data_IF_533805225330
#
_entry.id   IF_533805225330
#
_cell.length_a   1.000
_cell.length_b   1.000
_cell.length_c   1.000
_cell.angle_alpha   90.00
_cell.angle_beta   90.00
_cell.angle_gamma   90.00
#
_symmetry.space_group_name_H-M   'P 1'
#
loop_
_entity.id
_entity.type
_entity.pdbx_description
1 polymer ?
#
# COMPACT_ATOMS: atom_id res chain seq x y z
N UNK A 1 -14.98 7.80 42.49
CA UNK A 1 -14.33 6.98 41.99
C UNK A 1 -14.92 6.54 40.58
N UNK A 2 -14.82 7.50 39.28
CA UNK A 2 -15.66 6.86 38.50
C UNK A 2 -14.60 5.91 37.58
N UNK A 3 -15.15 4.99 37.17
CA UNK A 3 -14.47 3.99 36.19
C UNK A 3 -14.40 4.05 35.05
N UNK A 4 -13.52 4.72 34.34
CA UNK A 4 -13.67 5.31 32.90
C UNK A 4 -13.12 3.58 32.12
N UNK A 5 -13.92 3.11 31.06
CA UNK A 5 -13.71 2.04 30.44
C UNK A 5 -12.31 2.54 29.60
N UNK A 6 -10.85 1.80 29.72
CA UNK A 6 -9.81 2.13 29.71
C UNK A 6 -10.54 1.29 27.79
N UNK A 7 -10.43 2.10 26.99
CA UNK A 7 -10.54 2.16 25.40
C UNK A 7 -9.36 1.08 25.25
N UNK A 8 -9.85 -0.10 24.18
CA UNK A 8 -8.61 -1.18 23.34
C UNK A 8 -7.65 -0.55 23.48
N UNK A 9 -6.02 -1.21 22.94
CA UNK A 9 -5.26 -0.53 22.06
C UNK A 9 -5.54 -1.18 20.48
N UNK A 10 -6.58 -1.61 20.15
CA UNK A 10 -6.90 -1.85 19.15
C UNK A 10 -8.15 -0.84 18.90
N UNK A 11 -8.84 0.05 19.63
CA UNK A 11 -9.49 0.58 18.97
C UNK A 11 -8.66 2.15 18.84
N UNK A 12 -7.30 2.49 19.52
CA UNK A 12 -6.33 3.60 19.16
C UNK A 12 -5.58 3.37 18.22
N UNK A 13 -5.61 2.27 16.95
CA UNK A 13 -5.24 1.87 16.18
C UNK A 13 -3.41 1.88 16.20
N UNK A 14 -3.05 1.41 17.50
CA UNK A 14 -1.69 1.74 17.93
C UNK A 14 -0.98 0.70 16.67
N UNK A 15 -1.35 -0.37 16.54
CA UNK A 15 -0.84 -1.54 15.21
C UNK A 15 -0.54 -0.40 14.42
N UNK A 16 -1.22 0.59 13.29
CA UNK A 16 -1.15 0.53 12.67
C UNK A 16 -0.08 2.10 12.56
N UNK A 17 -0.32 2.74 13.79
CA UNK A 17 1.13 4.08 13.90
C UNK A 17 2.25 3.70 13.97
N UNK A 18 2.48 1.97 14.71
CA UNK A 18 3.41 1.56 15.07
C UNK A 18 4.12 1.25 13.82
N UNK A 19 3.50 0.99 12.86
CA UNK A 19 4.18 0.24 11.73
C UNK A 19 4.56 1.76 10.82
N UNK A 20 3.80 2.63 10.84
CA UNK A 20 4.09 3.87 10.14
C UNK A 20 5.00 4.56 10.64
N UNK A 21 5.55 4.61 11.94
CA UNK A 21 6.41 5.18 13.22
C UNK A 21 7.50 4.57 12.36
N UNK A 22 7.55 3.24 12.47
CA UNK A 22 8.45 2.42 11.60
C UNK A 22 9.29 2.55 10.48
N UNK A 23 8.06 3.33 9.30
CA UNK A 23 8.37 3.55 8.14
C UNK A 23 9.34 5.15 7.82
N UNK A 24 10.04 5.34 7.57
CA UNK A 24 10.90 6.58 7.08
C UNK A 24 10.64 7.52 6.29
N UNK A 25 10.45 8.39 6.55
CA UNK A 25 10.10 9.37 4.31
C UNK A 25 11.60 9.58 3.99
N UNK A 26 11.77 8.89 2.55
CA UNK A 26 12.91 8.93 1.65
C UNK A 26 12.87 10.23 0.74
N UNK A 27 13.64 10.57 0.82
CA UNK A 27 14.35 12.10 0.07
C UNK A 27 15.23 11.63 -0.57
N UNK A 28 15.40 12.39 -1.96
CA UNK A 28 16.66 12.06 -2.92
C UNK A 28 16.85 13.29 -3.58
N UNK A 29 18.28 13.71 -3.61
CA UNK A 29 18.18 14.82 -4.65
C UNK A 29 18.39 14.42 -6.11
N UNK A 30 17.70 14.85 -6.86
CA UNK A 30 17.51 14.33 -8.43
C UNK A 30 18.37 16.06 -8.95
N UNK A 31 19.63 15.73 -9.82
CA UNK A 31 20.34 16.75 -10.02
C UNK A 31 19.57 17.20 -11.48
N UNK A 32 19.28 18.74 -11.94
CA UNK A 32 18.48 18.85 -13.10
C UNK A 32 19.60 18.70 -14.15
N UNK A 33 18.95 18.06 -15.51
CA UNK A 33 19.54 17.98 -15.94
C UNK A 33 20.26 19.45 -17.17
N UNK A 34 19.36 20.51 -17.39
CA UNK A 34 19.63 22.08 -17.08
C UNK A 34 21.45 22.56 -16.52
N UNK A 35 21.75 21.54 -15.66
CA UNK A 35 23.18 22.21 -14.60
C UNK A 35 24.24 21.57 -15.13
N UNK A 36 23.78 20.26 -15.84
CA UNK A 36 25.04 19.41 -16.37
C UNK A 36 25.11 19.36 -17.86
N UNK A 37 24.68 20.06 -18.42
CA UNK A 37 24.36 19.87 -19.97
C UNK A 37 23.93 18.50 -20.30
N UNK A 38 23.48 17.82 -19.66
CA UNK A 38 22.74 16.32 -20.13
C UNK A 38 22.05 16.19 -20.79
N UNK A 39 21.69 14.91 -21.46
CA UNK A 39 20.27 15.09 -22.51
C UNK A 39 19.18 14.85 -21.83
N UNK A 40 18.26 15.68 -22.05
CA UNK A 40 16.66 14.69 -21.75
C UNK A 40 16.33 13.88 -21.25
N UNK A 41 16.05 13.57 -20.11
CA UNK A 41 15.62 12.15 -20.16
C UNK A 41 14.52 11.79 -20.42
N UNK A 42 14.39 10.81 -21.33
CA UNK A 42 13.32 10.14 -22.14
C UNK A 42 12.41 9.72 -21.16
N UNK A 43 12.65 9.11 -20.07
CA UNK A 43 11.34 9.10 -18.77
C UNK A 43 10.47 10.06 -18.71
N UNK A 44 9.33 10.43 -18.90
CA UNK A 44 8.44 11.44 -18.05
C UNK A 44 7.75 10.75 -17.35
N UNK A 45 7.85 11.62 -15.54
CA UNK A 45 7.00 10.98 -14.50
C UNK A 45 6.64 12.56 -13.98
N UNK A 46 5.29 12.10 -13.67
CA UNK A 46 4.54 13.39 -12.99
C UNK A 46 5.40 13.98 -11.70
N UNK A 47 5.10 15.27 -12.13
CA UNK A 47 6.08 15.82 -10.35
C UNK A 47 5.29 15.31 -8.81
N UNK A 48 3.99 14.89 -8.54
CA UNK A 48 3.46 14.10 -7.80
C UNK A 48 2.68 13.04 -8.31
N UNK A 49 2.71 11.91 -7.49
CA UNK A 49 1.84 10.71 -7.71
C UNK A 49 1.62 10.02 -6.48
N UNK A 50 0.92 9.27 -6.89
CA UNK A 50 0.47 7.89 -5.92
C UNK A 50 0.13 6.87 -6.47
N UNK A 51 0.84 6.08 -6.06
CA UNK A 51 0.47 4.51 -6.58
C UNK A 51 -0.54 3.29 -6.30
N UNK A 52 -0.49 3.82 -4.52
CA UNK A 52 -1.65 3.07 -3.95
C UNK A 52 -2.51 4.22 -3.00
N UNK A 53 -3.04 3.76 -2.88
CA UNK A 53 -4.17 4.46 -1.49
C UNK A 53 -4.80 3.75 -0.85
N UNK A 54 -4.83 3.42 0.50
CA UNK A 54 -5.89 2.77 1.19
C UNK A 54 -7.25 3.60 1.25
N UNK A 55 -8.35 3.03 1.16
CA UNK A 55 -9.21 4.37 1.25
C UNK A 55 -9.94 3.48 2.60
N UNK A 56 -9.46 2.76 3.05
CA UNK A 56 -10.27 2.65 4.60
C UNK A 56 -9.03 1.95 5.26
N UNK A 57 -9.00 2.32 6.75
CA UNK A 57 -8.12 2.18 8.20
C UNK A 57 -8.16 0.99 8.13
N UNK A 58 -9.18 0.14 8.43
CA UNK A 58 -9.39 -1.11 8.68
C UNK A 58 -8.75 -2.56 8.77
N UNK A 59 -7.77 -2.57 7.69
CA UNK A 59 -6.92 -3.70 7.52
C UNK A 59 -5.08 -2.81 7.40
N UNK A 60 -4.20 -3.69 8.17
CA UNK A 60 -3.21 -2.78 8.17
C UNK A 60 -1.94 -3.38 6.76
N UNK A 61 -1.66 -2.73 5.75
CA UNK A 61 -0.21 -2.71 4.93
C UNK A 61 0.55 -3.30 5.33
N UNK A 62 0.91 -4.30 5.03
CA UNK A 62 2.74 -5.54 5.75
C UNK A 62 3.35 -4.92 4.09
N UNK A 63 3.24 -5.10 3.20
CA UNK A 63 4.44 -5.11 2.20
C UNK A 63 3.25 -4.94 0.82
N UNK A 64 4.14 -3.83 -0.35
CA UNK A 64 3.89 -3.64 -1.38
C UNK A 64 4.97 -3.61 -1.86
N UNK A 65 5.49 -5.05 -3.22
CA UNK A 65 6.81 -5.33 -4.05
C UNK A 65 5.73 -6.39 -5.25
N UNK A 66 7.17 -5.72 -6.04
CA UNK A 66 6.91 -6.67 -7.34
C UNK A 66 7.12 -8.26 -7.05
N UNK A 67 5.94 -8.83 -8.05
CA UNK A 67 5.78 -10.38 -7.52
C UNK A 67 7.27 -11.35 -8.09
N UNK A 68 7.46 -12.22 -7.34
CA UNK A 68 8.80 -12.85 -7.93
C UNK A 68 8.86 -13.32 -8.90
N UNK A 69 7.97 -14.17 -9.43
CA UNK A 69 7.95 -14.60 -11.14
C UNK A 69 7.04 -14.28 -12.12
N UNK A 70 5.98 -13.62 -11.36
CA UNK A 70 4.99 -13.17 -12.65
C UNK A 70 5.03 -11.99 -12.72
N UNK A 71 4.49 -10.90 -13.71
CA UNK A 71 4.24 -9.81 -14.31
C UNK A 71 3.03 -9.16 -13.49
N UNK A 72 3.81 -8.34 -12.23
CA UNK A 72 2.26 -8.09 -11.65
C UNK A 72 3.25 -7.39 -10.11
N UNK A 73 2.38 -7.02 -9.20
CA UNK A 73 2.26 -6.58 -7.92
C UNK A 73 2.14 -7.28 -6.57
N UNK A 74 2.76 -7.96 -5.65
CA UNK A 74 1.86 -8.56 -4.66
C UNK A 74 2.06 -7.52 -3.46
N UNK A 75 0.55 -7.53 -3.14
CA UNK A 75 -0.11 -6.71 -2.23
C UNK A 75 -0.13 -7.69 -0.96
N UNK A 76 0.60 -7.47 0.25
CA UNK A 76 0.36 -8.05 1.42
C UNK A 76 -0.41 -7.22 2.98
N UNK A 77 -1.98 -7.39 3.46
CA UNK A 77 -2.38 -6.55 4.61
C UNK A 77 -2.49 -8.14 5.55
N UNK A 78 -2.79 -7.43 6.78
CA UNK A 78 -3.46 -8.12 7.70
C UNK A 78 -4.54 -7.20 8.15
N UNK A 79 -5.73 -8.16 8.77
CA UNK A 79 -6.68 -7.79 10.04
C UNK A 79 -5.86 -7.77 11.51
N UNK A 80 -5.88 -6.20 11.80
CA UNK A 80 -5.55 -6.45 13.60
C UNK A 80 -6.50 -6.44 14.46
N UNK A 81 -7.76 -6.82 13.98
CA UNK A 81 -8.67 -6.89 15.34
C UNK A 81 -9.28 -8.74 15.16
N UNK A 82 -10.21 -8.65 16.14
CA UNK A 82 -10.62 -10.09 16.52
C UNK A 82 -11.83 -10.25 15.34
N UNK A 83 -12.61 -9.39 14.30
CA UNK A 83 -14.00 -9.14 13.60
C UNK A 83 -13.34 -9.29 12.64
N UNK A 84 -14.19 -9.65 11.28
CA UNK A 84 -14.51 -9.44 10.44
C UNK A 84 -13.93 -7.94 10.00
N UNK A 85 -13.67 -7.66 8.93
CA UNK A 85 -13.10 -6.25 8.38
C UNK A 85 -13.65 -6.31 7.30
N UNK A 86 -13.99 -5.23 6.34
CA UNK A 86 -13.90 -4.44 4.99
C UNK A 86 -12.69 -3.39 4.89
N UNK A 87 -12.03 -3.86 3.53
CA UNK A 87 -10.93 -3.20 3.56
C UNK A 87 -10.87 -2.75 1.65
N UNK A 88 -10.39 -1.41 1.18
CA UNK A 88 -10.38 -1.10 0.03
C UNK A 88 -9.28 -0.31 -0.39
N UNK A 89 -8.74 -0.93 -1.50
CA UNK A 89 -7.45 -0.56 -1.95
C UNK A 89 -7.72 0.27 -3.46
N UNK A 90 -7.11 1.43 -3.48
CA UNK A 90 -7.26 1.64 -5.37
C UNK A 90 -5.98 2.20 -5.61
N UNK A 91 -5.83 1.57 -6.80
CA UNK A 91 -4.44 2.00 -7.84
C UNK A 91 -4.79 2.47 -8.57
N UNK A 92 -4.04 3.94 -8.84
CA UNK A 92 -4.21 4.51 -10.15
C UNK A 92 -3.93 4.37 -11.35
N UNK A 93 -2.90 3.21 -11.28
CA UNK A 93 -2.54 2.29 -12.83
C UNK A 93 -3.83 1.50 -13.37
N UNK A 94 -4.15 1.64 -14.09
CA UNK A 94 -4.94 0.09 -14.51
C UNK A 94 -4.76 -1.24 -14.48
N UNK A 95 -5.68 -2.13 -13.64
CA UNK A 95 -5.46 -3.26 -13.14
C UNK A 95 -6.05 -4.39 -13.57
N UNK A 96 -5.89 -4.98 -14.69
CA UNK A 96 -6.29 -6.31 -15.46
C UNK A 96 -6.40 -6.83 -14.94
N UNK A 97 -6.21 -7.62 -13.73
CA UNK A 97 -6.56 -8.71 -12.83
C UNK A 97 -6.25 -8.28 -11.87
N UNK A 98 -6.76 -9.19 -10.96
CA UNK A 98 -6.32 -9.53 -9.48
C UNK A 98 -6.67 -10.59 -8.54
N UNK A 99 -5.56 -10.90 -7.94
CA UNK A 99 -5.86 -12.63 -7.29
C UNK A 99 -5.54 -12.99 -5.81
N UNK A 100 -6.07 -13.68 -5.39
CA UNK A 100 -5.92 -13.64 -3.65
C UNK A 100 -4.69 -15.26 -3.92
N UNK A 101 -3.54 -14.96 -3.68
CA UNK A 101 -2.54 -16.09 -3.37
C UNK A 101 -1.93 -16.31 -2.19
N UNK A 102 -1.64 -17.31 -1.67
CA UNK A 102 -0.91 -17.61 -0.36
C UNK A 102 0.60 -17.23 -0.48
N UNK A 103 1.24 -16.92 0.89
CA UNK A 103 2.29 -16.53 1.08
C UNK A 103 3.68 -17.47 -0.36
N UNK A 104 3.17 -17.87 -0.78
CA UNK A 104 4.15 -18.79 -1.23
C UNK A 104 4.14 -18.24 -3.45
N UNK A 105 2.83 -17.13 -3.45
CA UNK A 105 2.77 -16.17 -4.40
C UNK A 105 2.14 -17.33 -5.51
N UNK A 106 1.06 -18.40 -4.43
CA UNK A 106 0.66 -19.48 -5.38
C UNK A 106 -1.04 -18.66 -5.49
N UNK A 107 -1.66 -19.28 -6.68
CA UNK A 107 -3.04 -18.56 -7.01
C UNK A 107 -4.03 -19.25 -5.91
N UNK A 108 -4.66 -19.28 -5.84
CA UNK A 108 -5.69 -19.57 -4.89
C UNK A 108 -7.47 -18.97 -5.44
N UNK A 109 -7.65 -17.81 -5.62
CA UNK A 109 -8.97 -17.19 -6.37
C UNK A 109 -8.69 -16.12 -6.89
N UNK A 110 -9.65 -15.73 -7.98
CA UNK A 110 -9.83 -14.34 -8.68
C UNK A 110 -10.46 -13.39 -7.86
N UNK A 111 -10.15 -12.44 -7.66
CA UNK A 111 -11.06 -11.36 -7.13
C UNK A 111 -11.81 -10.48 -7.64
N UNK A 112 -12.78 -9.75 -7.60
CA UNK A 112 -12.96 -8.87 -8.70
C UNK A 112 -12.86 -7.79 -8.20
N UNK A 113 -12.55 -6.72 -9.45
CA UNK A 113 -12.11 -5.31 -9.55
C UNK A 113 -13.10 -4.57 -9.74
N UNK A 114 -13.22 -3.80 -9.02
CA UNK A 114 -14.56 -2.56 -9.26
C UNK A 114 -13.93 -1.40 -9.65
N UNK A 115 -14.49 -0.53 -10.47
CA UNK A 115 -14.08 1.05 -10.59
C UNK A 115 -12.23 0.98 -11.03
N UNK A 116 -12.40 -0.56 -12.24
CA UNK A 116 -10.92 0.33 -12.94
C UNK A 116 -11.17 1.63 -13.38
N UNK A 117 -9.98 2.29 -13.75
CA UNK A 117 -9.79 3.27 -14.07
C UNK A 117 -9.68 3.28 -15.84
#
# INVERSE_FOLDING_TARGET
>A
MEWHPTRSTTDANVVRLAKEYTTPLQTYNKIPYNAMKLNPSGIKTPVSFSFLEESSDNAVLGTLKKAEKAEGFVLRFFNPTEGEVQSRFTFNPSVDQVQEVNLNEKALAPLKVENNQ
#
